data_IF_699677014484
#
_entry.id   IF_699677014484
#
_cell.length_a   1.000
_cell.length_b   1.000
_cell.length_c   1.000
_cell.angle_alpha   90.00
_cell.angle_beta   90.00
_cell.angle_gamma   90.00
#
_symmetry.space_group_name_H-M   'P 1'
#
loop_
_entity.id
_entity.type
_entity.pdbx_description
1 polymer ?
#
# COMPACT_ATOMS: atom_id res chain seq x y z
N UNK A 1 -24.10 6.56 18.79
CA UNK A 1 -23.83 5.53 18.11
C UNK A 1 -24.37 4.33 19.31
N UNK A 2 -25.01 3.41 17.69
CA UNK A 2 -25.39 2.24 18.72
C UNK A 2 -24.25 1.23 19.32
N UNK A 3 -24.71 -0.12 20.13
CA UNK A 3 -23.69 -0.62 20.58
C UNK A 3 -23.09 -1.44 19.74
N UNK A 4 -23.99 -1.91 18.74
CA UNK A 4 -23.99 -2.86 17.04
C UNK A 4 -22.70 -2.44 16.67
N UNK A 5 -22.98 -0.70 15.81
CA UNK A 5 -22.05 -0.13 15.55
C UNK A 5 -20.57 -0.22 15.68
N UNK A 6 -20.90 -0.03 17.30
CA UNK A 6 -18.86 0.43 17.91
C UNK A 6 -18.55 -1.13 17.99
N UNK A 7 -19.29 -2.24 18.17
CA UNK A 7 -18.30 -3.22 17.89
C UNK A 7 -18.27 -3.74 16.44
N UNK A 8 -18.66 -3.55 15.01
CA UNK A 8 -18.46 -3.35 14.06
C UNK A 8 -17.15 -2.64 13.94
N UNK A 9 -17.30 -1.41 14.77
CA UNK A 9 -15.89 -0.44 14.32
C UNK A 9 -14.65 -0.86 15.13
N UNK A 10 -14.68 -2.04 16.30
CA UNK A 10 -13.42 -2.20 17.05
C UNK A 10 -12.07 -2.47 16.44
N UNK A 11 -12.38 -3.69 15.51
CA UNK A 11 -10.60 -3.98 14.86
C UNK A 11 -9.83 -2.39 14.23
N UNK A 12 -11.14 -2.10 13.92
CA UNK A 12 -10.58 -0.55 12.77
C UNK A 12 -10.04 0.51 13.73
N UNK A 13 -10.73 0.33 14.83
CA UNK A 13 -10.46 1.39 15.75
C UNK A 13 -9.17 0.83 16.83
N UNK A 14 -8.54 -0.11 17.01
CA UNK A 14 -7.74 -0.67 17.62
C UNK A 14 -6.85 -0.22 16.50
N UNK A 15 -6.70 -0.75 15.25
CA UNK A 15 -5.52 -0.75 14.73
C UNK A 15 -5.48 0.77 14.17
N UNK A 16 -6.38 1.44 14.41
CA UNK A 16 -6.14 3.54 14.02
C UNK A 16 -6.43 3.11 12.53
N UNK A 17 -7.05 2.28 12.02
CA UNK A 17 -7.65 2.60 10.71
C UNK A 17 -9.01 3.42 10.13
N UNK A 18 -9.59 3.84 11.08
CA UNK A 18 -10.52 4.61 11.42
C UNK A 18 -10.32 6.15 11.23
N UNK A 19 -11.21 7.16 10.63
CA UNK A 19 -11.37 8.49 10.14
C UNK A 19 -11.20 9.21 11.73
N UNK A 20 -10.61 10.32 12.15
CA UNK A 20 -10.79 10.73 13.41
C UNK A 20 -11.60 11.18 13.55
N UNK A 21 -13.09 11.36 12.34
CA UNK A 21 -14.45 11.61 13.51
C UNK A 21 -15.28 10.40 14.25
N UNK A 22 -15.06 9.50 13.24
CA UNK A 22 -15.90 7.88 13.92
C UNK A 22 -14.75 7.60 15.21
N UNK A 23 -13.23 8.08 15.34
CA UNK A 23 -12.87 8.01 16.92
C UNK A 23 -13.24 8.41 17.81
N UNK A 24 -13.71 9.74 17.20
CA UNK A 24 -13.93 10.93 18.14
C UNK A 24 -15.50 9.84 19.03
N UNK A 25 -16.44 9.98 17.35
CA UNK A 25 -17.51 9.45 18.45
C UNK A 25 -17.56 7.49 18.86
N UNK A 26 -16.64 7.15 18.39
CA UNK A 26 -16.32 5.83 19.68
C UNK A 26 -15.82 6.24 21.07
N UNK A 27 -14.83 7.64 20.92
CA UNK A 27 -14.51 7.80 22.78
C UNK A 27 -15.95 8.30 23.36
N UNK A 28 -16.46 9.32 22.47
CA UNK A 28 -18.06 9.29 23.04
C UNK A 28 -18.66 8.98 23.82
N UNK A 29 -18.84 7.57 22.98
CA UNK A 29 -19.96 6.11 22.96
C UNK A 29 -18.80 5.95 24.20
N UNK A 30 -17.96 5.34 24.49
CA UNK A 30 -16.83 4.59 25.69
C UNK A 30 -17.06 5.24 26.73
N UNK A 31 -17.43 6.40 26.94
CA UNK A 31 -17.58 7.65 27.66
C UNK A 31 -18.85 7.21 28.73
N UNK A 32 -19.77 6.90 27.79
CA UNK A 32 -21.22 6.66 28.14
C UNK A 32 -21.83 5.48 28.00
N UNK A 33 -21.25 4.05 27.35
CA UNK A 33 -21.51 2.67 27.43
C UNK A 33 -20.61 2.34 28.02
N UNK A 34 -20.85 1.86 29.77
CA UNK A 34 -19.95 1.07 30.11
C UNK A 34 -19.62 -0.61 29.88
N UNK A 35 -20.16 -0.85 29.26
CA UNK A 35 -20.56 -2.30 28.85
C UNK A 35 -19.62 -2.41 27.43
N UNK A 36 -19.78 -1.50 26.39
CA UNK A 36 -18.30 -1.53 25.23
C UNK A 36 -17.20 -1.07 25.93
N UNK A 37 -16.98 0.11 26.76
CA UNK A 37 -16.19 0.23 27.59
C UNK A 37 -15.06 -0.75 28.05
N UNK A 38 -15.98 -1.72 28.75
CA UNK A 38 -15.00 -3.06 29.41
C UNK A 38 -14.39 -4.22 27.89
N UNK A 39 -15.31 -4.32 26.94
CA UNK A 39 -15.04 -5.02 26.24
C UNK A 39 -13.88 -4.39 25.32
N UNK A 40 -13.31 -3.13 25.08
CA UNK A 40 -11.92 -2.33 24.82
C UNK A 40 -11.25 -2.63 25.49
N UNK A 41 -11.21 -2.54 27.40
CA UNK A 41 -10.37 -2.90 27.90
C UNK A 41 -10.07 -4.13 28.20
N UNK A 42 -10.74 -5.02 27.50
CA UNK A 42 -10.26 -6.79 28.01
C UNK A 42 -9.43 -7.14 26.32
N UNK A 43 -9.56 -6.12 25.85
CA UNK A 43 -8.88 -6.18 24.01
C UNK A 43 -7.60 -5.89 24.05
N UNK A 44 -7.35 -4.42 24.82
CA UNK A 44 -6.58 -3.65 25.35
C UNK A 44 -5.52 -4.44 26.13
N UNK A 45 -5.67 -4.90 26.93
CA UNK A 45 -5.01 -5.78 28.26
C UNK A 45 -4.49 -6.61 27.49
N UNK A 46 -5.20 -7.15 26.98
CA UNK A 46 -4.62 -8.69 25.79
C UNK A 46 -3.54 -8.28 24.70
N UNK A 47 -3.39 -7.28 24.27
CA UNK A 47 -2.54 -6.56 23.17
C UNK A 47 -1.12 -6.02 24.32
N UNK A 48 -1.42 -5.33 25.21
CA UNK A 48 -0.36 -4.99 26.07
C UNK A 48 0.31 -6.36 26.82
N UNK A 49 -0.63 -7.52 27.16
CA UNK A 49 0.12 -8.34 27.15
C UNK A 49 1.06 -9.04 26.43
N UNK A 50 0.51 -9.08 25.02
CA UNK A 50 1.11 -9.42 24.20
C UNK A 50 1.80 -8.98 23.68
N UNK A 51 2.60 -7.91 24.07
CA UNK A 51 3.20 -6.84 23.66
C UNK A 51 4.38 -7.16 24.56
N UNK A 52 3.81 -7.10 25.90
CA UNK A 52 4.95 -7.31 26.96
C UNK A 52 5.81 -8.66 27.04
N UNK A 53 4.73 -9.82 25.83
CA UNK A 53 5.44 -11.34 25.61
C UNK A 53 6.61 -10.93 24.72
N UNK A 54 6.41 -10.29 23.58
CA UNK A 54 7.43 -10.00 22.21
C UNK A 54 8.27 -9.43 22.59
N UNK A 55 8.15 -8.12 23.56
CA UNK A 55 9.07 -7.45 24.06
C UNK A 55 10.16 -8.29 24.66
N UNK A 56 9.64 -9.46 25.61
CA UNK A 56 10.57 -10.38 26.85
C UNK A 56 11.40 -11.10 25.54
N UNK A 57 11.52 -11.13 23.77
CA UNK A 57 12.56 -11.72 23.53
C UNK A 57 13.52 -11.05 23.81
N UNK A 58 14.84 -11.95 23.06
CA UNK A 58 15.98 -11.01 22.42
C UNK A 58 15.96 -10.84 21.74
N UNK A 59 16.52 -9.42 22.06
CA UNK A 59 16.60 -8.13 21.42
C UNK A 59 17.37 -8.62 20.27
N UNK A 60 16.65 -8.81 18.45
CA UNK A 60 17.27 -8.86 17.68
C UNK A 60 18.31 -7.56 17.52
N UNK A 61 18.83 -6.63 17.80
CA UNK A 61 19.28 -5.51 17.47
C UNK A 61 20.12 -5.99 16.46
N UNK A 62 21.05 -6.85 16.30
CA UNK A 62 22.20 -6.93 15.28
C UNK A 62 21.22 -7.97 14.45
N UNK A 63 20.21 -8.46 14.36
CA UNK A 63 19.31 -8.19 12.82
C UNK A 63 18.74 -7.50 12.49
N UNK A 64 17.94 -6.54 13.07
CA UNK A 64 17.73 -4.93 12.58
C UNK A 64 18.51 -4.67 12.04
N UNK A 65 19.89 -4.25 12.64
CA UNK A 65 21.17 -3.31 11.55
C UNK A 65 21.52 -3.96 10.64
N UNK A 66 21.76 -5.37 10.75
CA UNK A 66 22.11 -6.14 9.52
C UNK A 66 21.30 -5.72 8.08
N UNK A 67 19.76 -5.36 8.60
CA UNK A 67 18.93 -5.63 7.96
C UNK A 67 18.55 -4.53 7.07
N UNK A 68 18.56 -3.32 8.24
CA UNK A 68 19.16 -1.44 8.03
C UNK A 68 20.29 -1.82 6.87
N UNK A 69 21.32 -1.86 6.98
CA UNK A 69 22.16 -2.05 6.09
C UNK A 69 22.22 -2.89 5.31
N UNK A 70 21.08 -3.39 4.99
CA UNK A 70 20.88 -4.55 3.72
C UNK A 70 20.20 -3.32 2.85
N UNK A 71 19.21 -2.91 3.48
CA UNK A 71 18.40 -1.77 2.51
C UNK A 71 18.95 -0.68 2.02
N UNK A 72 19.86 -0.10 3.46
CA UNK A 72 20.63 0.99 2.21
C UNK A 72 21.68 0.84 1.29
N UNK A 73 22.53 -0.30 1.65
CA UNK A 73 23.21 -1.03 0.66
C UNK A 73 22.27 -1.35 -0.60
N UNK A 74 21.48 -1.98 -1.07
CA UNK A 74 20.00 -2.00 -1.59
C UNK A 74 20.12 -1.01 -2.37
N UNK A 75 19.50 0.10 -1.75
CA UNK A 75 19.24 1.67 -2.17
C UNK A 75 20.35 1.99 -2.98
N UNK A 76 21.66 2.37 -1.98
CA UNK A 76 22.96 2.61 -2.51
C UNK A 76 23.13 2.08 -3.87
N UNK A 77 23.01 1.00 -3.94
CA UNK A 77 22.99 -0.31 -5.38
C UNK A 77 22.81 0.31 -6.76
N UNK A 78 20.93 0.51 -6.46
CA UNK A 78 20.14 1.29 -7.47
C UNK A 78 20.51 2.37 -7.60
N UNK A 79 20.67 3.16 -6.39
CA UNK A 79 20.90 4.42 -7.44
C UNK A 79 21.90 4.40 -8.42
N UNK A 80 24.01 3.48 -7.95
CA UNK A 80 24.88 3.45 -7.99
C UNK A 80 24.36 3.15 -9.76
N UNK A 81 23.25 2.29 -10.08
CA UNK A 81 23.05 1.25 -11.09
C UNK A 81 22.22 2.74 -12.20
N UNK A 82 21.46 3.80 -11.82
CA UNK A 82 21.22 4.97 -12.58
C UNK A 82 22.58 4.78 -13.73
N UNK A 83 22.21 4.38 -15.02
CA UNK A 83 23.19 4.33 -15.94
C UNK A 83 22.81 5.45 -16.83
N UNK A 84 23.90 6.37 -16.67
CA UNK A 84 24.41 7.34 -17.80
C UNK A 84 23.55 6.79 -19.23
N UNK A 85 22.85 6.37 -19.65
CA UNK A 85 22.75 5.95 -21.14
C UNK A 85 23.93 4.83 -21.56
N UNK A 86 23.71 3.85 -20.95
CA UNK A 86 24.42 2.93 -21.50
C UNK A 86 23.75 2.33 -22.67
N UNK A 87 24.33 2.36 -24.27
CA UNK A 87 24.41 1.54 -25.44
C UNK A 87 24.28 -0.22 -25.38
N UNK A 88 23.02 -0.59 -25.00
CA UNK A 88 23.22 -2.38 -24.84
C UNK A 88 23.78 -2.45 -26.33
N UNK A 89 25.03 -3.15 -26.13
CA UNK A 89 25.20 -4.21 -27.25
C UNK A 89 24.48 -5.93 -26.73
N UNK A 90 23.60 -6.11 -27.87
CA UNK A 90 22.80 -6.92 -27.49
C UNK A 90 23.34 -8.63 -27.80
N UNK A 91 24.73 -8.98 -27.28
CA UNK A 91 25.66 -9.89 -28.07
C UNK A 91 25.47 -11.24 -26.73
N UNK A 92 26.11 -10.96 -25.61
CA UNK A 92 26.77 -11.82 -24.83
C UNK A 92 25.74 -12.24 -23.63
N UNK A 93 24.44 -11.98 -23.49
CA UNK A 93 23.86 -12.36 -22.24
C UNK A 93 22.57 -13.23 -22.80
N UNK A 94 22.82 -13.68 -23.83
CA UNK A 94 21.72 -14.47 -24.56
C UNK A 94 22.29 -16.09 -24.09
N UNK A 95 23.08 -16.21 -24.06
CA UNK A 95 24.44 -17.92 -24.27
C UNK A 95 24.35 -18.25 -22.73
N UNK A 96 23.98 -17.36 -21.74
CA UNK A 96 24.14 -17.65 -20.12
C UNK A 96 23.05 -18.08 -19.38
N UNK A 97 21.82 -17.87 -19.73
CA UNK A 97 20.36 -17.93 -19.35
C UNK A 97 19.88 -18.83 -19.68
N UNK A 98 20.40 -19.83 -20.84
CA UNK A 98 19.60 -21.02 -21.33
C UNK A 98 20.21 -21.92 -21.06
N UNK A 99 21.29 -22.38 -19.80
CA UNK A 99 22.18 -23.25 -19.95
C UNK A 99 21.38 -23.71 -18.10
N UNK A 100 20.80 -22.99 -17.38
CA UNK A 100 20.43 -23.45 -16.20
C UNK A 100 19.46 -24.92 -16.49
N UNK A 101 18.58 -24.56 -17.25
CA UNK A 101 16.92 -25.49 -17.06
C UNK A 101 17.51 -26.67 -17.44
N UNK A 102 18.19 -27.16 -18.21
CA UNK A 102 18.38 -28.70 -18.83
C UNK A 102 19.17 -29.15 -17.73
N UNK A 103 19.64 -29.57 -17.13
CA UNK A 103 20.40 -29.89 -15.60
C UNK A 103 19.20 -30.36 -14.53
N UNK A 104 18.20 -29.30 -14.31
CA UNK A 104 17.34 -29.90 -13.35
C UNK A 104 15.78 -30.22 -14.10
N UNK A 105 15.86 -29.72 -15.45
CA UNK A 105 14.62 -30.67 -16.34
C UNK A 105 14.83 -32.45 -16.69
N UNK A 106 16.43 -32.67 -16.63
CA UNK A 106 16.76 -33.94 -16.49
C UNK A 106 16.36 -34.79 -15.55
N UNK A 107 16.54 -34.40 -14.41
CA UNK A 107 16.20 -34.92 -13.23
C UNK A 107 14.32 -35.41 -12.74
N UNK A 108 13.81 -34.48 -13.08
CA UNK A 108 12.85 -34.02 -13.15
C UNK A 108 11.06 -34.81 -13.90
N UNK A 109 11.48 -35.35 -15.06
CA UNK A 109 11.14 -35.57 -16.37
C UNK A 109 10.78 -37.50 -16.07
N UNK A 110 11.57 -37.86 -15.19
CA UNK A 110 11.14 -39.61 -14.48
C UNK A 110 10.68 -39.78 -13.63
N UNK A 111 10.31 -38.90 -12.94
CA UNK A 111 9.38 -39.00 -11.68
C UNK A 111 8.10 -39.22 -11.51
N UNK A 112 7.65 -40.32 -11.86
CA UNK A 112 6.08 -40.33 -12.19
C UNK A 112 5.51 -39.80 -10.59
N UNK A 113 6.16 -40.08 -9.74
CA UNK A 113 5.56 -39.60 -7.96
C UNK A 113 5.29 -38.16 -8.17
N UNK A 114 6.19 -38.04 -8.24
CA UNK A 114 6.46 -36.24 -8.39
C UNK A 114 5.24 -35.24 -9.47
N UNK A 115 5.01 -35.81 -10.25
CA UNK A 115 4.11 -35.35 -11.23
C UNK A 115 2.81 -35.51 -10.75
N UNK A 116 2.40 -37.09 -10.27
CA UNK A 116 1.64 -37.69 -9.37
C UNK A 116 1.13 -36.73 -8.16
N UNK A 117 2.31 -36.99 -7.64
CA UNK A 117 1.76 -35.71 -5.86
C UNK A 117 1.39 -34.25 -6.52
N UNK A 118 2.31 -33.74 -7.53
CA UNK A 118 1.56 -32.69 -7.95
C UNK A 118 0.43 -32.27 -8.39
N UNK A 119 0.04 -33.19 -9.67
CA UNK A 119 -1.35 -33.35 -9.44
C UNK A 119 -2.48 -33.72 -8.60
N UNK A 120 -2.34 -34.51 -7.93
CA UNK A 120 -2.96 -34.43 -6.68
C UNK A 120 -3.12 -33.45 -6.00
N UNK A 121 -2.27 -32.63 -5.40
CA UNK A 121 -2.24 -31.40 -4.96
C UNK A 121 -3.47 -30.52 -5.68
N UNK A 122 -3.11 -30.24 -6.96
CA UNK A 122 -3.98 -29.45 -7.87
C UNK A 122 -5.27 -30.35 -8.13
N UNK A 123 -4.99 -31.19 -8.00
CA UNK A 123 -7.21 -31.36 -7.46
C UNK A 123 -7.70 -31.22 -6.36
N UNK A 124 -6.88 -31.48 -5.41
CA UNK A 124 -7.29 -30.79 -4.09
C UNK A 124 -7.61 -29.76 -3.84
N UNK A 125 -6.74 -28.53 -4.66
CA UNK A 125 -6.61 -27.00 -4.58
C UNK A 125 -7.77 -26.76 -5.41
N UNK A 126 -8.32 -27.41 -6.71
CA UNK A 126 -9.10 -27.28 -7.65
C UNK A 126 -10.53 -27.64 -7.04
N UNK A 127 -10.07 -29.22 -6.19
CA UNK A 127 -11.62 -29.56 -5.40
C UNK A 127 -11.98 -28.77 -4.56
N UNK A 128 -11.24 -28.23 -3.72
CA UNK A 128 -11.59 -26.85 -2.93
C UNK A 128 -12.05 -25.92 -3.24
N UNK A 129 -12.00 -25.61 -4.17
CA UNK A 129 -12.21 -24.31 -4.67
C UNK A 129 -13.64 -24.16 -5.50
N UNK A 130 -13.98 -25.73 -6.14
CA UNK A 130 -15.04 -25.91 -6.53
C UNK A 130 -15.96 -25.91 -5.31
N UNK A 131 -15.78 -26.80 -4.23
CA UNK A 131 -16.69 -26.84 -3.24
C UNK A 131 -16.56 -25.32 -2.34
N UNK A 132 -15.80 -25.06 -2.46
CA UNK A 132 -15.80 -23.56 -1.76
C UNK A 132 -16.86 -22.32 -2.92
N UNK A 133 -17.31 -22.53 -4.25
CA UNK A 133 -17.37 -21.97 -5.31
C UNK A 133 -19.35 -22.23 -5.03
N UNK A 134 -19.46 -23.93 -4.75
CA UNK A 134 -20.91 -24.35 -4.43
C UNK A 134 -21.12 -23.78 -3.28
N UNK A 135 -20.78 -23.21 -2.45
CA UNK A 135 -21.08 -23.16 -1.18
C UNK A 135 -21.29 -21.24 -0.92
N UNK A 136 -20.73 -20.90 -2.07
CA UNK A 136 -21.24 -19.36 -2.11
C UNK A 136 -22.29 -19.22 -3.33
N UNK A 137 -22.40 -20.16 -4.38
CA UNK A 137 -23.28 -19.76 -4.97
C UNK A 137 -24.83 -20.59 -4.34
N UNK A 138 -24.68 -21.44 -3.51
CA UNK A 138 -25.86 -21.61 -2.38
C UNK A 138 -26.34 -21.00 -1.37
N UNK A 139 -25.20 -20.10 -1.10
CA UNK A 139 -24.73 -18.73 -0.28
C UNK A 139 -25.99 -17.47 -1.21
N UNK A 140 -25.34 -17.55 -2.42
CA UNK A 140 -25.86 -16.31 -3.61
C UNK A 140 -27.00 -16.55 -3.92
N UNK A 141 -27.99 -17.91 -3.98
CA UNK A 141 -28.95 -18.34 -3.66
C UNK A 141 -30.21 -18.25 -3.03
N UNK A 142 -29.28 -17.68 -1.77
CA UNK A 142 -30.35 -16.90 -0.44
C UNK A 142 -30.00 -15.84 -0.18
N UNK A 143 -29.60 -15.27 -0.61
CA UNK A 143 -29.16 -13.71 -0.81
C UNK A 143 -29.45 -13.61 -2.36
N UNK A 144 -30.60 -12.80 -2.24
CA UNK A 144 -30.59 -12.15 -3.52
C UNK A 144 -29.32 -11.17 -4.44
N UNK A 145 -28.82 -12.25 -5.34
CA UNK A 145 -27.65 -11.39 -6.04
C UNK A 145 -28.29 -10.01 -6.29
N UNK A 146 -26.61 -9.07 -5.74
CA UNK A 146 -27.32 -7.68 -6.06
C UNK A 146 -27.52 -7.63 -7.46
N UNK A 147 -28.41 -7.43 -7.89
CA UNK A 147 -28.95 -7.29 -9.43
C UNK A 147 -27.22 -6.48 -10.26
N UNK A 148 -27.83 -7.06 -11.78
CA UNK A 148 -26.50 -5.97 -12.44
C UNK A 148 -26.63 -4.45 -12.44
N UNK A 149 -27.94 -4.27 -11.96
CA UNK A 149 -28.57 -2.58 -11.98
C UNK A 149 -27.68 -2.32 -10.32
N UNK A 150 -27.68 -2.53 -9.67
CA UNK A 150 -27.30 -2.46 -8.42
C UNK A 150 -25.58 -2.11 -8.45
N UNK A 151 -25.22 -3.28 -8.57
CA UNK A 151 -23.44 -2.90 -9.58
C UNK A 151 -23.06 -2.05 -10.24
N UNK A 152 -23.94 -1.73 -11.47
CA UNK A 152 -23.72 -0.45 -12.10
C UNK A 152 -23.93 1.24 -11.54
N UNK A 153 -24.87 0.92 -10.87
CA UNK A 153 -24.67 2.08 -10.13
C UNK A 153 -23.96 2.33 -8.49
N UNK A 154 -23.39 1.28 -8.00
CA UNK A 154 -22.22 1.43 -7.04
C UNK A 154 -21.15 2.16 -7.87
N UNK A 155 -21.15 1.34 -8.71
CA UNK A 155 -19.67 1.90 -9.92
C UNK A 155 -19.63 3.68 -10.28
N UNK A 156 -20.99 3.77 -11.17
CA UNK A 156 -21.52 5.13 -11.38
C UNK A 156 -20.99 6.14 -9.89
N UNK A 157 -21.87 5.70 -8.64
CA UNK A 157 -21.41 6.07 -7.44
C UNK A 157 -20.00 6.45 -7.34
N UNK A 158 -19.31 5.36 -7.35
CA UNK A 158 -17.72 5.26 -7.28
C UNK A 158 -16.98 6.54 -8.12
N UNK A 159 -17.52 6.49 -9.00
CA UNK A 159 -17.21 7.06 -10.86
C UNK A 159 -17.36 8.89 -10.16
N UNK A 160 -18.71 8.85 -9.93
CA UNK A 160 -18.68 10.51 -9.55
C UNK A 160 -17.89 10.86 -8.02
N UNK A 161 -17.95 10.22 -7.25
CA UNK A 161 -16.79 10.52 -5.47
C UNK A 161 -15.19 10.81 -6.28
N UNK A 162 -14.90 9.96 -7.19
CA UNK A 162 -13.72 10.01 -8.07
C UNK A 162 -13.38 11.54 -8.56
N UNK A 163 -14.34 11.92 -9.26
CA UNK A 163 -14.53 13.34 -10.17
C UNK A 163 -14.65 14.31 -9.08
N UNK A 164 -15.42 14.12 -8.20
CA UNK A 164 -15.78 15.06 -7.31
C UNK A 164 -13.86 15.49 -6.37
N UNK A 165 -13.05 14.32 -5.79
CA UNK A 165 -12.19 14.15 -5.62
C UNK A 165 -11.12 15.10 -6.40
N UNK A 166 -11.17 14.72 -7.72
CA UNK A 166 -10.54 14.96 -9.03
C UNK A 166 -10.65 16.70 -9.06
N UNK A 167 -11.44 17.27 -8.70
CA UNK A 167 -11.82 18.91 -8.70
C UNK A 167 -12.02 19.21 -8.01
N UNK A 168 -11.63 18.40 -6.27
CA UNK A 168 -11.18 19.33 -5.20
C UNK A 168 -9.77 19.54 -5.49
N UNK A 169 -8.94 18.63 -6.10
CA UNK A 169 -7.27 18.89 -6.33
C UNK A 169 -7.00 19.99 -7.33
N UNK A 170 -8.50 20.36 -8.02
CA UNK A 170 -7.79 21.67 -8.95
C UNK A 170 -7.68 23.06 -7.83
N UNK A 171 -6.12 23.52 -7.53
CA UNK A 171 -5.54 24.18 -7.22
C UNK A 171 -6.16 25.74 -7.18
N UNK A 172 -6.47 25.92 -6.02
CA UNK A 172 -6.51 27.49 -5.65
C UNK A 172 -5.76 28.43 -6.23
N UNK A 173 -6.38 28.86 -7.28
CA UNK A 173 -5.66 30.38 -8.53
C UNK A 173 -4.88 30.75 -7.20
N UNK A 174 -3.47 30.40 -7.47
CA UNK A 174 -2.05 30.67 -7.52
C UNK A 174 -2.58 32.19 -7.87
N UNK A 175 -2.32 33.22 -7.35
CA UNK A 175 -2.25 34.59 -7.60
C UNK A 175 -1.10 35.46 -7.61
N UNK A 176 -0.65 35.62 -9.31
CA UNK A 176 0.41 35.47 -9.89
C UNK A 176 1.21 36.68 -9.64
N UNK A 177 2.31 36.33 -9.14
CA UNK A 177 3.15 37.46 -8.79
C UNK A 177 3.21 38.02 -10.01
N UNK A 178 3.32 39.33 -9.74
CA UNK A 178 3.04 40.05 -11.27
C UNK A 178 5.52 40.14 -11.34
N UNK A 179 5.33 39.47 -12.90
CA UNK A 179 6.53 39.32 -13.36
C UNK A 179 7.08 40.26 -14.03
N UNK A 180 7.89 40.88 -13.02
CA UNK A 180 8.87 41.84 -13.35
C UNK A 180 10.07 41.95 -14.77
N UNK A 181 9.33 42.14 -15.67
CA UNK A 181 10.65 41.79 -16.87
C UNK A 181 11.72 42.91 -16.57
N UNK A 182 12.95 41.38 -16.34
CA UNK A 182 13.88 42.01 -16.72
C UNK A 182 14.54 43.31 -17.26
N UNK A 183 15.10 44.18 -17.19
CA UNK A 183 15.23 45.45 -17.37
C UNK A 183 16.46 45.27 -17.99
N UNK A 184 16.69 46.05 -19.90
CA UNK A 184 17.58 45.58 -20.65
C UNK A 184 19.15 45.92 -19.78
N UNK A 185 20.11 45.50 -20.13
CA UNK A 185 21.53 45.81 -19.43
C UNK A 185 21.99 47.29 -19.23
N UNK A 186 21.87 47.96 -20.31
CA UNK A 186 21.97 49.66 -20.31
C UNK A 186 21.22 50.24 -19.46
N UNK A 187 20.15 50.24 -19.10
CA UNK A 187 19.53 50.86 -18.12
C UNK A 187 20.39 50.90 -17.02
N UNK A 188 20.31 49.29 -16.10
CA UNK A 188 21.53 49.47 -15.01
C UNK A 188 22.99 50.10 -15.06
N UNK A 189 23.95 50.06 -16.43
CA UNK A 189 24.88 50.57 -16.09
C UNK A 189 24.49 52.01 -16.49
N UNK A 190 23.37 52.92 -16.74
CA UNK A 190 23.33 54.18 -16.79
C UNK A 190 23.42 54.69 -15.30
N UNK A 191 22.24 53.72 -14.57
CA UNK A 191 22.57 54.13 -13.19
C UNK A 191 23.07 53.91 -11.96
N UNK A 192 23.88 53.12 -12.31
CA UNK A 192 25.35 53.06 -11.68
C UNK A 192 26.57 54.13 -11.92
N UNK A 193 26.14 54.96 -13.20
CA UNK A 193 26.98 55.98 -13.59
C UNK A 193 26.43 57.31 -12.69
N UNK A 194 25.14 57.09 -12.99
CA UNK A 194 24.60 58.40 -11.94
C UNK A 194 24.75 58.55 -10.78
N UNK A 195 24.59 57.44 -9.71
CA UNK A 195 25.49 57.24 -8.52
C UNK A 195 26.55 58.20 -8.15
N UNK A 196 27.19 57.44 -9.26
CA UNK A 196 28.70 58.27 -9.04
C UNK A 196 28.95 59.73 -9.27
N UNK A 197 27.94 60.18 -9.80
CA UNK A 197 28.66 61.96 -10.20
C UNK A 197 27.83 62.98 -9.23
N UNK A 198 27.41 62.53 -7.84
CA UNK A 198 27.00 62.87 -6.83
C UNK A 198 27.34 63.18 -5.69
N UNK A 199 28.63 62.46 -5.72
CA UNK A 199 29.48 62.82 -4.01
C UNK A 199 31.15 63.64 -4.41
#
# INVERSE_FOLDING_TARGET
MRCDEVQSLRGPYLDSELEATASLRIEQHLKSCPDCARLFDEEQRLEAWLKTGMNQGQRTASLWERTEQAVLEAERASFRRQPASRVVQPGLVARAVLALPERLWAGWRDSRRVWSALAATWIIILGLNLTARESRETQLARQDAPSASELRSALEQKQLLMVDLAVSIEPASVDKPKMVAPAPRSEQRQNARRTQAHV
#
